data_IF_821100813824
#
_entry.id   IF_821100813824
#
_cell.length_a   1.000
_cell.length_b   1.000
_cell.length_c   1.000
_cell.angle_alpha   90.00
_cell.angle_beta   90.00
_cell.angle_gamma   90.00
#
_symmetry.space_group_name_H-M   'P 1'
#
loop_
_entity.id
_entity.type
_entity.pdbx_description
1 polymer ?
#
# COMPACT_ATOMS: atom_id res chain seq x y z
N UNK A 1 5.02 -7.18 28.19
CA UNK A 1 4.17 -6.61 27.09
C UNK A 1 5.46 -6.55 26.13
N UNK A 2 5.76 -7.45 24.95
CA UNK A 2 6.68 -6.47 24.29
C UNK A 2 6.03 -5.60 23.39
N UNK A 3 6.36 -4.63 23.50
CA UNK A 3 5.99 -3.62 22.13
C UNK A 3 7.22 -3.80 21.20
N UNK A 4 6.78 -4.63 19.94
CA UNK A 4 7.99 -4.96 18.81
C UNK A 4 7.84 -3.30 18.62
N UNK A 5 8.45 -2.17 19.27
CA UNK A 5 8.78 -1.43 18.09
C UNK A 5 10.09 -1.55 17.11
N UNK A 6 10.26 -2.17 16.56
CA UNK A 6 10.65 -1.93 14.95
C UNK A 6 10.01 -2.78 14.18
N UNK A 7 9.09 -3.02 13.58
CA UNK A 7 8.61 -3.29 12.41
C UNK A 7 9.83 -3.07 11.30
N UNK A 8 10.81 -3.05 10.92
CA UNK A 8 11.67 -3.04 9.35
C UNK A 8 10.86 -3.39 8.48
N UNK A 9 10.33 -2.95 7.83
CA UNK A 9 9.90 -2.95 6.62
C UNK A 9 10.51 -4.25 6.15
N UNK A 10 10.54 -5.32 5.45
CA UNK A 10 10.43 -6.69 5.65
C UNK A 10 11.10 -6.57 3.75
N UNK A 11 12.37 -6.90 3.42
CA UNK A 11 12.36 -6.94 1.72
C UNK A 11 11.09 -7.93 1.80
N UNK A 12 10.19 -8.85 2.06
CA UNK A 12 8.85 -9.18 1.70
C UNK A 12 7.50 -8.42 1.85
N UNK A 13 7.70 -7.43 2.67
CA UNK A 13 6.44 -6.43 3.42
C UNK A 13 6.89 -5.50 1.93
N UNK A 14 7.76 -5.00 1.76
CA UNK A 14 7.90 -3.96 0.34
C UNK A 14 7.56 -4.80 -1.28
N UNK A 15 7.45 -6.09 -0.90
CA UNK A 15 7.08 -6.81 -2.31
C UNK A 15 5.69 -7.34 -2.16
N UNK A 16 5.36 -7.36 -0.86
CA UNK A 16 3.75 -7.75 -1.06
C UNK A 16 3.24 -5.93 -0.84
N UNK A 17 3.43 -5.08 -0.89
CA UNK A 17 3.40 -3.32 -0.74
C UNK A 17 3.58 -3.34 -2.44
N UNK A 18 4.46 -3.45 -3.32
CA UNK A 18 4.17 -3.43 -4.63
C UNK A 18 3.31 -4.38 -5.13
N UNK A 19 3.12 -5.55 -4.72
CA UNK A 19 2.28 -6.51 -5.84
C UNK A 19 0.80 -5.64 -5.24
N UNK A 20 0.37 -5.10 -4.35
CA UNK A 20 -0.71 -4.69 -4.09
C UNK A 20 -1.42 -3.05 -5.09
N UNK A 21 0.08 -2.27 -4.97
CA UNK A 21 -0.03 -1.65 -5.78
C UNK A 21 0.01 -1.69 -7.27
N UNK A 22 0.68 -2.76 -7.66
CA UNK A 22 0.63 -2.71 -9.25
C UNK A 22 -0.75 -3.65 -9.54
N UNK A 23 -1.78 -4.17 -8.61
CA UNK A 23 -2.89 -4.84 -8.84
C UNK A 23 -3.79 -3.67 -8.48
N UNK A 24 -3.58 -2.32 -7.81
CA UNK A 24 -4.03 -1.33 -7.44
C UNK A 24 -4.15 -0.54 -8.99
N UNK A 25 -3.02 -0.19 -9.42
CA UNK A 25 -2.45 -0.04 -10.67
C UNK A 25 -3.63 -0.18 -11.42
N UNK A 26 -3.52 -1.96 -11.89
CA UNK A 26 -3.85 -2.18 -12.76
C UNK A 26 -5.80 -1.80 -12.90
N UNK A 27 -6.16 -2.32 -11.92
CA UNK A 27 -7.41 -2.26 -11.48
C UNK A 27 -8.13 -0.58 -11.47
N UNK A 28 -7.36 0.40 -11.62
CA UNK A 28 -7.69 1.62 -11.98
C UNK A 28 -7.50 2.05 -12.64
N UNK A 29 -6.79 1.17 -13.85
CA UNK A 29 -5.89 1.79 -15.03
C UNK A 29 -5.13 2.51 -15.34
N UNK A 30 -4.38 2.90 -13.77
CA UNK A 30 -3.57 3.86 -13.62
C UNK A 30 -2.40 3.37 -14.11
N UNK A 31 -1.74 4.27 -15.33
CA UNK A 31 0.19 3.99 -15.58
C UNK A 31 0.62 4.12 -13.67
N UNK A 32 1.43 2.98 -14.28
CA UNK A 32 2.93 3.10 -13.10
C UNK A 32 3.34 4.79 -13.13
N UNK A 33 3.77 4.92 -14.23
CA UNK A 33 4.49 6.39 -14.67
C UNK A 33 3.83 7.12 -14.28
N UNK A 34 2.25 7.80 -13.95
CA UNK A 34 1.28 8.55 -13.53
C UNK A 34 1.94 9.07 -11.97
N UNK A 35 1.97 10.62 -11.66
CA UNK A 35 1.68 10.47 -10.44
C UNK A 35 0.97 10.02 -9.34
N UNK A 36 -0.06 9.67 -9.81
CA UNK A 36 -1.42 9.04 -9.03
C UNK A 36 -0.71 7.55 -8.51
N UNK A 37 0.41 6.84 -9.41
CA UNK A 37 0.45 5.65 -9.24
C UNK A 37 1.97 6.04 -7.83
N UNK A 38 2.52 7.11 -7.69
CA UNK A 38 3.70 7.42 -6.81
C UNK A 38 2.90 7.73 -5.04
N UNK A 39 1.75 8.77 -5.69
CA UNK A 39 1.23 8.74 -4.46
C UNK A 39 -0.05 7.85 -3.78
N UNK A 40 -0.02 6.71 -4.52
CA UNK A 40 -1.20 5.97 -4.31
C UNK A 40 0.02 4.59 -3.37
N UNK A 41 1.69 4.76 -3.74
CA UNK A 41 2.62 4.10 -3.69
C UNK A 41 2.52 4.94 -2.09
N UNK A 42 2.62 5.98 -1.95
CA UNK A 42 3.21 6.58 -0.46
C UNK A 42 1.78 6.47 0.40
N UNK A 43 0.44 6.19 0.02
CA UNK A 43 -0.17 6.25 0.52
C UNK A 43 -0.24 4.84 1.60
N UNK A 44 -0.27 3.82 0.45
CA UNK A 44 0.31 2.50 0.45
C UNK A 44 1.32 1.84 1.94
N UNK A 45 2.32 2.65 1.74
CA UNK A 45 3.47 2.34 2.66
C UNK A 45 2.77 3.60 3.57
N UNK A 46 2.69 4.85 3.96
CA UNK A 46 2.36 5.39 5.22
C UNK A 46 0.79 4.81 5.50
N UNK A 47 0.00 3.36 5.25
CA UNK A 47 -1.17 3.18 5.85
C UNK A 47 -0.34 1.66 6.64
N UNK A 48 0.56 1.11 5.77
CA UNK A 48 1.86 -0.06 6.16
C UNK A 48 2.59 0.42 7.67
N UNK A 49 2.94 1.51 7.61
CA UNK A 49 3.31 2.19 9.02
C UNK A 49 2.57 2.41 10.18
N UNK A 50 1.43 2.83 9.36
CA UNK A 50 0.09 2.82 11.02
C UNK A 50 -0.18 1.42 11.34
N UNK A 51 -0.03 0.40 10.80
CA UNK A 51 0.20 -0.48 11.33
C UNK A 51 -0.94 -1.89 10.25
N UNK A 52 -1.53 -1.21 9.39
CA UNK A 52 -2.17 -2.33 7.87
C UNK A 52 -1.40 -2.99 7.02
N UNK A 53 -0.64 -4.15 7.30
CA UNK A 53 -0.66 -5.08 6.78
C UNK A 53 -1.26 -6.32 5.68
N UNK A 54 -2.69 -6.21 6.30
CA UNK A 54 -3.58 -6.52 4.99
C UNK A 54 -3.37 -6.33 3.86
N UNK A 55 -3.22 -6.68 2.55
CA UNK A 55 -3.47 -5.84 1.58
C UNK A 55 -4.72 -5.67 1.17
N UNK A 56 -5.88 -6.80 1.78
CA UNK A 56 -7.09 -6.55 1.11
C UNK A 56 -7.33 -4.80 1.97
N UNK A 57 -7.70 -4.76 3.27
CA UNK A 57 -7.49 -3.53 4.14
C UNK A 57 -6.78 -2.36 3.59
N UNK A 58 -5.45 -2.37 2.81
CA UNK A 58 -4.93 -1.35 2.24
C UNK A 58 -5.59 -1.22 0.82
N UNK A 59 -6.01 -2.10 0.06
CA UNK A 59 -6.64 -2.29 -0.95
C UNK A 59 -7.76 -1.08 -0.61
N UNK A 60 -8.98 -1.47 0.35
CA UNK A 60 -10.27 -0.60 0.70
C UNK A 60 -9.69 0.64 1.21
N UNK A 61 -8.53 0.92 2.03
CA UNK A 61 -8.41 2.11 2.22
C UNK A 61 -7.93 3.15 1.00
N UNK A 62 -7.45 2.28 0.29
CA UNK A 62 -6.69 2.97 -1.50
C UNK A 62 -7.84 3.38 -2.21
N UNK A 63 -8.64 2.52 -1.94
CA UNK A 63 -9.72 2.87 -2.78
C UNK A 63 -10.77 4.15 -2.46
N UNK A 64 -11.00 5.37 -2.38
CA UNK A 64 -11.67 6.45 -2.60
C UNK A 64 -12.91 5.77 -3.20
N UNK A 65 -14.06 5.27 -2.67
CA UNK A 65 -15.50 5.09 -2.74
C UNK A 65 -15.15 6.25 -4.12
N UNK A 66 -16.11 6.46 -5.07
CA UNK A 66 -15.78 7.36 -6.49
C UNK A 66 -17.18 8.50 -5.90
N UNK A 67 -16.73 9.29 -5.49
CA UNK A 67 -17.87 10.68 -5.41
C UNK A 67 -17.60 11.79 -7.00
#
# INVERSE_FOLDING_TARGET
MVFSSHDTLEPGDIALLRRVLEEVCDDKSIPLDHPDAQEIARDLVNWFLFGIKDPLELRKMLDPLPI
#
